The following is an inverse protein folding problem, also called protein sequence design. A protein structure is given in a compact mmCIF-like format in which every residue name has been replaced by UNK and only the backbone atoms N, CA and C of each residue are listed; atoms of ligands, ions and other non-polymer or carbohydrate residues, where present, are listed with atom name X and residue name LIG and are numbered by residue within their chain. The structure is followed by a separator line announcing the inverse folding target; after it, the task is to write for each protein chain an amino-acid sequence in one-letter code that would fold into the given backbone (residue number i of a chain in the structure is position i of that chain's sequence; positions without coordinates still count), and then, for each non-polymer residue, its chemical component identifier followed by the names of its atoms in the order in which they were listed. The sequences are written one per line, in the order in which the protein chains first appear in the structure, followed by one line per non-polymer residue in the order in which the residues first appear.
data_IF_025717688014
#
_entry.id   IF_025717688014
#
_cell.length_a   1.000
_cell.length_b   1.000
_cell.length_c   1.000
_cell.angle_alpha   90.00
_cell.angle_beta   90.00
_cell.angle_gamma   90.00
#
_symmetry.space_group_name_H-M   'P 1'
#
loop_
_entity.id
_entity.type
_entity.pdbx_description
1 polymer ?
#
# COMPACT_ATOMS: atom_id res chain seq x y z
N UNK A 1 30.16 -28.80 -4.25
CA UNK A 1 30.68 -27.99 -5.45
C UNK A 1 30.05 -26.71 -5.38
N UNK A 2 30.50 -25.91 -5.34
CA UNK A 2 29.67 -24.20 -5.31
C UNK A 2 28.90 -23.88 -6.20
N UNK A 3 27.53 -23.82 -5.79
CA UNK A 3 26.68 -23.15 -6.92
C UNK A 3 27.09 -21.78 -7.20
N UNK A 4 27.32 -21.85 -8.62
CA UNK A 4 27.53 -20.43 -9.45
C UNK A 4 25.85 -19.64 -9.78
N UNK A 5 26.46 -18.76 -8.78
CA UNK A 5 24.94 -17.68 -8.49
C UNK A 5 24.84 -17.47 -10.34
N UNK A 6 23.53 -17.76 -10.42
CA UNK A 6 22.79 -17.20 -11.61
C UNK A 6 22.47 -15.88 -11.51
N UNK A 7 23.94 -14.84 -11.90
CA UNK A 7 23.30 -13.60 -12.40
C UNK A 7 22.66 -13.34 -13.75
N UNK A 8 21.75 -12.11 -13.56
CA UNK A 8 20.94 -11.64 -14.04
C UNK A 8 21.97 -11.11 -15.78
N UNK A 9 21.01 -11.66 -16.51
CA UNK A 9 21.72 -10.75 -17.75
C UNK A 9 21.37 -9.79 -18.45
N UNK A 10 21.80 -8.80 -18.85
CA UNK A 10 22.17 -7.20 -19.25
C UNK A 10 20.73 -6.75 -19.18
N UNK A 11 19.17 -7.52 -19.73
CA UNK A 11 17.87 -7.48 -20.28
C UNK A 11 17.53 -7.62 -18.96
N UNK A 12 17.17 -8.82 -18.48
CA UNK A 12 16.98 -8.70 -17.10
C UNK A 12 17.27 -7.79 -15.89
N UNK A 13 18.65 -7.41 -16.02
CA UNK A 13 18.96 -6.47 -15.06
C UNK A 13 18.28 -4.91 -15.50
N UNK A 14 18.46 -4.23 -16.90
CA UNK A 14 17.64 -3.62 -17.57
C UNK A 14 16.17 -3.89 -16.53
N UNK A 15 15.22 -4.51 -16.95
CA UNK A 15 14.05 -4.26 -16.32
C UNK A 15 14.11 -4.46 -14.86
N UNK A 16 14.60 -5.32 -14.28
CA UNK A 16 14.62 -5.42 -12.64
C UNK A 16 15.01 -3.76 -12.20
N UNK A 17 16.05 -3.03 -12.86
CA UNK A 17 16.43 -2.00 -12.33
C UNK A 17 15.85 -0.56 -12.55
N UNK A 18 15.31 -0.87 -13.45
CA UNK A 18 13.80 0.42 -14.13
C UNK A 18 12.54 0.14 -13.31
N UNK A 19 12.12 -1.32 -12.91
CA UNK A 19 10.99 -1.26 -11.95
C UNK A 19 11.45 -1.06 -10.58
N UNK A 20 12.27 -1.10 -10.27
CA UNK A 20 13.18 -0.47 -8.54
C UNK A 20 13.11 0.76 -8.73
N UNK A 21 13.77 1.20 -9.61
CA UNK A 21 13.60 2.82 -9.53
C UNK A 21 12.30 3.27 -9.90
N UNK A 22 11.56 2.78 -10.81
CA UNK A 22 10.34 3.70 -11.07
C UNK A 22 9.60 3.35 -9.77
N UNK A 23 9.39 2.31 -9.45
CA UNK A 23 8.57 2.43 -7.56
C UNK A 23 8.87 3.37 -6.80
N UNK A 24 10.23 3.28 -6.88
CA UNK A 24 11.06 4.20 -5.50
C UNK A 24 10.67 5.75 -6.17
N UNK A 25 11.03 6.18 -6.93
CA UNK A 25 10.53 7.41 -7.55
C UNK A 25 9.41 8.20 -7.51
N UNK A 26 8.48 6.90 -8.25
CA UNK A 26 6.69 7.53 -8.30
C UNK A 26 6.37 7.44 -6.70
N UNK A 27 6.78 6.35 -5.59
CA UNK A 27 6.21 6.19 -4.74
C UNK A 27 6.33 7.48 -3.49
N UNK A 28 7.99 7.56 -3.84
CA UNK A 28 8.40 9.02 -3.10
C UNK A 28 8.15 10.54 -3.71
N UNK A 29 7.37 10.38 -4.60
CA UNK A 29 6.65 11.71 -5.39
C UNK A 29 5.62 12.25 -4.98
N UNK A 30 4.65 10.94 -4.86
CA UNK A 30 3.29 10.65 -4.70
C UNK A 30 3.16 10.72 -2.62
N UNK A 31 3.77 10.20 -2.48
CA UNK A 31 4.34 10.49 -0.69
C UNK A 31 4.22 11.79 -0.34
N UNK A 32 5.31 12.69 -0.91
CA UNK A 32 5.46 13.86 -0.77
C UNK A 32 4.52 14.91 -1.12
N UNK A 33 3.82 14.52 -2.17
CA UNK A 33 2.50 15.24 -2.85
C UNK A 33 0.99 15.29 -1.29
N UNK A 34 1.19 13.90 -1.34
CA UNK A 34 0.10 13.45 -0.14
C UNK A 34 0.23 14.62 1.25
N UNK A 35 1.62 14.12 2.00
CA UNK A 35 2.20 15.06 2.84
C UNK A 35 1.95 16.15 2.50
N UNK A 36 2.74 17.25 1.05
CA UNK A 36 2.39 18.49 1.34
C UNK A 36 1.56 19.47 1.02
N UNK A 37 0.28 18.88 0.43
CA UNK A 37 -1.03 19.28 0.04
C UNK A 37 -2.39 18.65 0.83
N UNK A 38 -2.06 17.43 1.54
CA UNK A 38 -3.46 16.77 1.75
C UNK A 38 -2.87 16.39 3.58
N UNK A 39 -1.83 17.00 4.10
CA UNK A 39 -1.62 16.36 5.30
C UNK A 39 -1.34 15.00 5.80
N UNK A 40 -1.54 14.25 4.71
CA UNK A 40 -1.70 12.91 5.03
C UNK A 40 -0.32 12.15 4.18
N UNK A 41 0.28 11.30 5.70
CA UNK A 41 1.39 10.67 5.19
C UNK A 41 1.05 9.32 4.00
N UNK A 42 2.70 9.57 3.45
CA UNK A 42 1.60 7.84 2.78
C UNK A 42 0.79 6.96 3.21
N UNK A 43 1.75 6.64 4.03
CA UNK A 43 1.04 5.27 5.19
C UNK A 43 0.42 5.43 5.87
N UNK A 44 -0.51 6.51 6.44
CA UNK A 44 -1.87 6.96 6.61
C UNK A 44 -2.81 6.68 5.58
N UNK A 45 -2.41 7.10 4.11
CA UNK A 45 -2.93 7.17 2.94
C UNK A 45 -3.19 5.97 2.84
N UNK A 46 -2.24 4.65 2.79
CA UNK A 46 -2.17 2.91 2.61
C UNK A 46 -3.00 2.28 3.56
N UNK A 47 -3.54 2.88 4.76
CA UNK A 47 -4.23 2.34 6.02
C UNK A 47 -5.65 2.69 5.56
N UNK A 48 -5.86 4.55 5.34
CA UNK A 48 -7.28 4.74 4.93
C UNK A 48 -7.99 4.33 3.25
N UNK A 49 -6.84 3.55 2.39
CA UNK A 49 -7.11 3.02 1.41
C UNK A 49 -7.82 1.46 1.41
N UNK A 50 -7.32 1.01 2.62
CA UNK A 50 -7.40 -0.80 2.93
C UNK A 50 -8.79 -0.36 3.65
N UNK A 51 -8.76 0.14 4.73
CA UNK A 51 -10.07 0.30 5.41
C UNK A 51 -11.27 0.89 4.62
N UNK A 52 -11.25 1.68 3.55
CA UNK A 52 -12.50 2.53 2.11
C UNK A 52 -12.72 1.13 1.54
N UNK A 53 -12.18 0.31 0.93
CA UNK A 53 -12.45 -1.16 0.25
C UNK A 53 -12.73 -1.71 0.63
N UNK A 54 -13.12 -1.82 2.03
CA UNK A 54 -13.78 -3.17 3.06
C UNK A 54 -15.51 -2.17 3.02
N UNK A 55 -16.41 -3.21 3.07
CA UNK A 55 -17.54 -2.98 3.18
C UNK A 55 -18.16 -2.05 4.19
N UNK A 56 -17.13 -2.36 5.63
CA UNK A 56 -18.20 -1.13 6.70
C UNK A 56 -16.58 -0.86 6.89
N UNK A 57 -15.55 0.23 5.99
CA UNK A 57 -14.92 0.90 6.68
C UNK A 57 -13.84 0.06 7.92
N UNK A 58 -13.32 -1.12 8.17
CA UNK A 58 -13.16 -2.27 9.08
C UNK A 58 -12.40 -2.87 8.42
N UNK A 59 -11.29 -3.25 9.12
CA UNK A 59 -10.61 -4.52 8.69
C UNK A 59 -9.74 -5.44 9.99
N UNK A 60 -9.91 -6.20 10.09
CA UNK A 60 -9.03 -6.89 11.49
C UNK A 60 -7.91 -6.80 11.31
N UNK A 61 -7.15 -6.46 12.59
CA UNK A 61 -5.44 -5.93 12.43
C UNK A 61 -5.01 -6.62 12.11
N UNK A 62 -4.68 -7.88 11.83
CA UNK A 62 -3.86 -8.88 11.70
C UNK A 62 -3.52 -8.96 9.73
N UNK A 63 -5.01 -8.81 9.59
CA UNK A 63 -5.43 -8.88 8.14
C UNK A 63 -4.75 -7.48 7.40
N UNK A 64 -4.63 -6.58 8.22
CA UNK A 64 -4.61 -5.25 7.75
C UNK A 64 -2.61 -5.27 7.47
N UNK A 65 -2.24 -5.70 8.63
CA UNK A 65 -0.97 -6.02 9.07
C UNK A 65 -0.30 -6.70 7.60
N UNK A 66 -0.78 -7.73 7.45
CA UNK A 66 -0.31 -8.83 6.48
C UNK A 66 -0.69 -8.20 4.74
N UNK A 67 -1.50 -6.92 4.70
CA UNK A 67 -1.67 -6.48 3.24
C UNK A 67 -1.29 -5.50 3.10
N UNK A 68 -0.42 -4.64 4.05
CA UNK A 68 0.37 -3.39 4.40
C UNK A 68 1.90 -4.07 3.82
N UNK A 69 2.36 -5.15 4.50
CA UNK A 69 3.09 -5.80 4.54
C UNK A 69 3.96 -4.90 5.65
N UNK A 70 3.30 -5.11 6.77
CA UNK A 70 3.85 -4.57 8.07
C UNK A 70 4.02 -5.53 8.78
N UNK A 71 5.46 -5.58 10.01
CA UNK A 71 6.16 -5.45 11.29
C UNK A 71 4.92 -5.19 11.95
N UNK A 72 4.21 -6.38 12.94
CA UNK A 72 3.36 -6.08 14.35
C UNK A 72 3.77 -4.89 15.40
N UNK A 73 4.78 -4.36 15.41
CA UNK A 73 5.71 -3.85 15.80
C UNK A 73 5.55 -1.75 14.84
N UNK A 74 5.76 -1.88 13.97
CA UNK A 74 5.28 -0.53 13.24
C UNK A 74 4.20 -0.38 13.17
N UNK A 75 3.04 -1.50 12.47
CA UNK A 75 1.60 -1.80 12.71
C UNK A 75 1.10 -0.95 13.87
N UNK A 76 1.72 -1.60 15.28
CA UNK A 76 1.00 -1.51 16.50
C UNK A 76 1.39 0.39 16.68
N UNK A 77 2.58 0.61 16.36
CA UNK A 77 2.82 2.21 16.71
C UNK A 77 2.11 3.02 15.59
N UNK A 78 1.99 2.41 14.20
CA UNK A 78 1.09 3.68 13.28
C UNK A 78 -0.20 4.17 13.62
N UNK A 79 -1.07 2.83 13.81
CA UNK A 79 -2.16 2.26 14.43
C UNK A 79 -2.88 3.45 15.76
N UNK A 80 -1.78 3.22 16.69
CA UNK A 80 -2.05 4.21 17.71
C UNK A 80 -1.40 5.65 17.53
N UNK A 81 -0.64 6.29 16.70
CA UNK A 81 -0.52 7.35 16.43
C UNK A 81 -1.66 7.75 15.77
N UNK A 82 -2.38 7.24 14.80
CA UNK A 82 -3.38 7.29 13.35
C UNK A 82 -4.56 7.50 15.02
N UNK A 83 -4.97 7.01 15.78
CA UNK A 83 -5.49 6.70 16.59
C UNK A 83 -5.59 7.93 17.57
N UNK A 84 -4.83 9.06 18.06
CA UNK A 84 -4.44 9.98 18.47
C UNK A 84 -4.93 10.87 17.67
N UNK A 85 -4.55 10.86 16.27
CA UNK A 85 -5.12 12.14 15.24
C UNK A 85 -6.73 11.56 14.77
N UNK A 86 -7.28 10.98 16.32
CA UNK A 86 -9.02 10.80 15.55
C UNK A 86 -9.41 9.75 14.25
N UNK A 87 -7.96 9.71 13.70
CA UNK A 87 -8.38 8.89 11.88
C UNK A 87 -9.09 7.43 12.06
N UNK A 88 -8.49 7.23 13.08
CA UNK A 88 -9.52 5.36 12.98
C UNK A 88 -9.45 4.98 14.72
N UNK A 89 -10.10 4.14 14.78
CA UNK A 89 -10.43 3.61 16.33
C UNK A 89 -9.68 2.03 16.59
N UNK A 90 -9.15 1.56 17.26
CA UNK A 90 -9.42 -0.01 17.46
C UNK A 90 -10.78 -0.30 18.04
N UNK A 91 -11.47 -1.22 17.99
CA UNK A 91 -12.05 -2.12 18.16
C UNK A 91 -12.22 -3.29 18.64
N UNK A 92 -12.77 -4.31 19.97
CA UNK A 92 -12.66 -5.59 20.25
C UNK A 92 -13.16 -6.28 19.58
N UNK A 93 -13.43 -7.36 19.17
CA UNK A 93 -13.79 -8.61 18.53
C UNK A 93 -14.39 -9.34 19.99
N UNK A 94 -15.41 -8.95 20.51
CA UNK A 94 -16.30 -9.75 21.32
C UNK A 94 -16.78 -10.95 21.51
N UNK A 95 -16.16 -11.99 20.30
CA UNK A 95 -16.69 -12.87 19.96
C UNK A 95 -15.64 -14.40 19.73
N UNK A 96 -14.29 -13.78 19.61
CA UNK A 96 -13.11 -14.44 19.66
C UNK A 96 -12.10 -14.15 20.36
N UNK A 97 -12.08 -12.99 20.58
CA UNK A 97 -11.11 -12.68 21.93
C UNK A 97 -9.30 -12.67 21.24
N UNK A 98 -9.53 -12.83 19.72
CA UNK A 98 -8.60 -13.27 18.96
C UNK A 98 -8.05 -11.93 17.81
N UNK A 99 -9.08 -10.86 17.79
CA UNK A 99 -8.48 -10.16 16.46
C UNK A 99 -9.33 -8.65 17.30
N UNK A 100 -8.29 -7.40 17.61
CA UNK A 100 -8.76 -6.59 17.00
C UNK A 100 -9.23 -5.85 15.56
N UNK A 101 -10.17 -5.20 15.32
CA UNK A 101 -10.36 -4.11 14.44
C UNK A 101 -10.09 -3.08 14.29
N UNK A 102 -9.75 -2.74 13.23
CA UNK A 102 -9.08 -1.26 12.97
C UNK A 102 -9.86 -0.61 12.17
N UNK A 103 -10.99 0.48 12.54
CA UNK A 103 -11.96 1.13 11.89
C UNK A 103 -12.09 2.17 11.49
N UNK A 104 -11.98 3.24 10.33
CA UNK A 104 -12.10 4.09 9.89
C UNK A 104 -12.83 5.36 10.91
N UNK A 105 -12.63 6.28 10.99
CA UNK A 105 -13.51 7.76 11.77
C UNK A 105 -13.80 8.11 10.80
N UNK A 106 -15.12 9.62 11.18
CA UNK A 106 -15.10 10.46 9.86
C UNK A 106 -14.03 11.39 9.78
N UNK A 107 -13.43 11.53 10.57
CA UNK A 107 -11.98 12.02 10.41
C UNK A 107 -11.21 11.67 9.36
N UNK A 108 -10.54 10.28 9.45
CA UNK A 108 -10.33 9.51 8.56
C UNK A 108 -10.95 9.42 7.46
N UNK A 109 -12.14 9.33 7.63
CA UNK A 109 -12.91 9.19 5.96
C UNK A 109 -12.86 11.11 5.09
N UNK A 110 -13.15 11.75 5.90
CA UNK A 110 -12.90 13.48 5.58
C UNK A 110 -11.14 13.36 4.48
N UNK A 111 -10.61 12.82 5.18
CA UNK A 111 -8.75 12.88 5.20
C UNK A 111 -8.43 12.41 3.77
N UNK A 112 -9.19 11.21 3.47
CA UNK A 112 -8.99 10.37 2.55
C UNK A 112 -9.97 10.61 1.30
N UNK A 113 -11.07 11.42 1.52
CA UNK A 113 -12.03 12.37 0.37
C UNK A 113 -11.31 13.22 0.23
N UNK A 114 -10.49 13.98 0.99
CA UNK A 114 -9.83 15.10 0.21
C UNK A 114 -8.45 14.84 -0.30
N UNK A 115 -7.37 14.16 0.29
CA UNK A 115 -6.58 13.46 -0.71
C UNK A 115 -6.84 12.64 -2.27
N UNK A 116 -7.74 11.88 -2.10
CA UNK A 116 -7.84 10.44 -2.77
C UNK A 116 -7.70 11.55 -4.10
N UNK A 117 -8.83 12.06 -4.72
CA UNK A 117 -9.08 13.14 -6.00
C UNK A 117 -7.55 13.69 -6.72
N UNK A 118 -6.68 14.40 -5.65
CA UNK A 118 -5.56 15.03 -6.24
C UNK A 118 -4.47 13.86 -6.41
N UNK A 119 -4.49 12.66 -5.44
CA UNK A 119 -3.99 11.23 -5.54
C UNK A 119 -3.82 10.26 -7.11
N UNK A 120 -5.15 10.77 -7.64
CA UNK A 120 -5.52 9.97 -8.72
C UNK A 120 -5.36 10.57 -9.62
N UNK A 121 -5.50 12.19 -10.07
CA UNK A 121 -4.93 13.33 -10.62
C UNK A 121 -2.97 13.08 -11.13
N UNK A 122 -2.45 13.10 -9.61
CA UNK A 122 -0.89 12.75 -9.86
C UNK A 122 -0.12 11.21 -10.40
N UNK A 123 -1.70 9.94 -10.22
CA UNK A 123 -1.05 8.88 -10.97
C UNK A 123 -1.34 8.89 -11.99
N UNK A 124 -1.73 9.59 -12.80
CA UNK A 124 -2.58 9.54 -14.04
C UNK A 124 -1.73 10.58 -15.02
N UNK A 125 -1.55 11.57 -14.36
CA UNK A 125 -0.40 12.49 -14.99
C UNK A 125 1.12 11.96 -15.05
N UNK A 126 1.61 11.39 -14.15
CA UNK A 126 3.18 10.71 -13.34
C UNK A 126 3.01 9.24 -14.31
N UNK A 127 1.92 8.36 -14.43
CA UNK A 127 2.35 7.13 -14.77
C UNK A 127 0.84 7.11 -15.78
N UNK A 128 -0.19 6.70 -15.91
CA UNK A 128 -1.48 6.41 -16.77
C UNK A 128 -0.96 6.95 -18.08
N UNK A 129 -1.00 8.43 -18.00
CA UNK A 129 -0.96 8.94 -19.71
C UNK A 129 0.58 8.98 -20.30
N UNK A 130 1.36 8.32 -19.69
CA UNK A 130 2.88 7.74 -20.40
C UNK A 130 2.92 6.16 -20.68
N UNK A 131 1.50 5.47 -20.68
CA UNK A 131 1.59 4.32 -21.11
C UNK A 131 0.55 4.00 -21.56
N UNK A 132 0.65 2.81 -22.82
CA UNK A 132 -0.41 2.36 -23.59
C UNK A 132 -1.75 1.06 -22.49
N UNK A 133 -2.97 1.31 -23.57
CA UNK A 133 -3.51 0.09 -22.72
C UNK A 133 -2.84 -1.03 -22.91
N UNK A 134 -2.11 -1.51 -23.93
CA UNK A 134 -1.22 -3.04 -23.97
C UNK A 134 -0.63 -3.20 -23.13
N UNK A 135 0.50 -2.04 -22.74
CA UNK A 135 1.34 -2.19 -21.88
C UNK A 135 1.07 -2.22 -20.21
N UNK A 136 -0.08 -1.56 -20.01
CA UNK A 136 -1.15 -1.60 -18.43
C UNK A 136 -1.62 -3.29 -18.38
N UNK A 137 -2.09 -3.88 -19.73
CA UNK A 137 -2.59 -5.52 -19.49
C UNK A 137 -1.11 -6.39 -19.35
N UNK A 138 -0.26 -5.97 -19.76
CA UNK A 138 0.86 -6.31 -19.40
C UNK A 138 1.86 -6.06 -17.86
N UNK A 139 1.50 -5.01 -17.73
CA UNK A 139 1.49 -4.79 -16.18
C UNK A 139 0.99 -5.58 -15.09
N UNK A 140 -0.44 -5.48 -15.37
CA UNK A 140 -1.19 -5.97 -14.48
C UNK A 140 -1.06 -7.66 -14.44
N UNK A 141 -0.62 -8.28 -15.45
CA UNK A 141 -0.19 -10.03 -15.68
C UNK A 141 0.73 -10.47 -14.91
N UNK A 142 2.02 -9.25 -15.16
CA UNK A 142 3.22 -9.66 -14.49
C UNK A 142 2.61 -9.24 -12.98
N UNK A 143 2.67 -8.32 -12.55
CA UNK A 143 2.44 -7.60 -11.17
C UNK A 143 1.60 -9.10 -10.23
N UNK A 144 0.49 -9.17 -11.27
CA UNK A 144 -0.48 -10.78 -10.58
C UNK A 144 0.18 -11.90 -10.29
N UNK A 145 1.00 -12.32 -11.22
CA UNK A 145 2.10 -13.43 -10.92
C UNK A 145 3.14 -12.83 -10.04
N UNK A 146 3.46 -12.15 -9.66
CA UNK A 146 4.64 -12.04 -8.88
C UNK A 146 4.21 -11.74 -7.56
N UNK A 147 3.06 -11.18 -7.37
CA UNK A 147 2.35 -11.39 -6.32
C UNK A 147 1.98 -12.49 -5.91
N UNK A 148 1.26 -13.21 -7.24
CA UNK A 148 1.20 -14.37 -6.42
C UNK A 148 2.14 -15.42 -5.63
N UNK A 149 3.16 -14.99 -6.74
CA UNK A 149 4.72 -15.79 -6.13
C UNK A 149 4.97 -15.34 -4.24
N UNK A 150 4.73 -14.50 -4.16
CA UNK A 150 4.85 -13.87 -3.10
C UNK A 150 4.29 -14.29 -1.45
N UNK A 151 3.35 -14.25 -1.99
CA UNK A 151 1.63 -14.98 -1.26
C UNK A 151 1.68 -16.11 -1.28
N UNK A 152 2.78 -17.35 -2.13
CA UNK A 152 3.12 -18.37 -1.72
C UNK A 152 4.00 -18.93 -0.89
N UNK A 153 5.02 -17.62 -0.50
CA UNK A 153 5.72 -18.24 0.97
C UNK A 153 5.66 -17.58 1.93
N UNK A 154 5.16 -18.55 2.67
CA UNK A 154 4.39 -18.05 4.27
C UNK A 154 6.09 -17.66 4.85
N UNK A 155 6.08 -16.54 5.24
CA UNK A 155 7.29 -15.62 5.92
C UNK A 155 6.97 -16.35 7.28
#
# INVERSE_FOLDING_TARGET
MGETVRWLTPEEQRAWRGFVRLHERLGGRLGRMLQSESNVSAADFAVLVHLTDSPEGRRRYQDLARALEWEKSRMSHHIARMAGRGMVVREECAEDGRGAYVVITDVGRAAIEAAAPRHVEAVRELFMDHVTPAELRVLAEISERVIGKLDEDPT
#
